data_IF_902188214695
#
_entry.id   IF_902188214695
#
_cell.length_a   1.000
_cell.length_b   1.000
_cell.length_c   1.000
_cell.angle_alpha   90.00
_cell.angle_beta   90.00
_cell.angle_gamma   90.00
#
_symmetry.space_group_name_H-M   'P 1'
#
loop_
_entity.id
_entity.type
_entity.pdbx_description
1 polymer ?
#
# COMPACT_ATOMS: atom_id res chain seq x y z
N UNK A 1 6.87 16.40 21.06
CA UNK A 1 6.00 16.57 19.78
C UNK A 1 6.51 15.79 18.66
N UNK A 2 5.70 15.24 17.51
CA UNK A 2 6.14 14.40 16.60
C UNK A 2 6.53 15.35 15.31
N UNK A 3 7.97 15.13 15.05
CA UNK A 3 8.25 16.07 14.04
C UNK A 3 8.32 15.17 12.62
N UNK A 4 7.45 14.96 11.70
CA UNK A 4 7.36 14.32 10.74
C UNK A 4 8.43 14.79 9.14
N UNK A 5 8.95 15.88 9.50
CA UNK A 5 9.74 16.14 8.41
C UNK A 5 11.16 15.50 8.42
N UNK A 6 11.87 16.08 9.60
CA UNK A 6 12.73 14.64 10.35
C UNK A 6 12.69 13.39 10.42
N UNK A 7 11.47 12.45 10.51
CA UNK A 7 11.06 11.87 10.43
C UNK A 7 11.20 11.34 9.45
N UNK A 8 10.48 11.44 8.13
CA UNK A 8 10.28 11.22 6.93
C UNK A 8 11.81 11.05 6.08
N UNK A 9 12.73 12.36 6.41
CA UNK A 9 13.72 12.08 6.20
C UNK A 9 15.02 10.99 6.37
N UNK A 10 14.78 10.65 8.12
CA UNK A 10 15.34 9.24 8.62
C UNK A 10 14.94 8.33 7.59
N UNK A 11 13.72 7.96 7.44
CA UNK A 11 12.99 7.02 7.10
C UNK A 11 13.57 6.43 6.02
N UNK A 12 13.55 7.79 5.00
CA UNK A 12 13.86 7.76 3.59
C UNK A 12 15.95 7.53 3.14
N UNK A 13 16.74 8.54 4.53
CA UNK A 13 17.45 7.84 4.15
C UNK A 13 18.07 6.73 4.43
N UNK A 14 17.37 6.07 5.37
CA UNK A 14 17.65 4.56 6.01
C UNK A 14 16.98 3.81 4.86
N UNK A 15 16.12 3.69 3.85
CA UNK A 15 15.62 3.08 3.08
C UNK A 15 14.59 2.12 3.81
N UNK A 16 13.72 2.40 4.58
CA UNK A 16 13.09 1.89 5.00
C UNK A 16 11.92 1.55 4.41
N UNK A 17 11.64 2.89 3.10
CA UNK A 17 10.42 2.66 2.44
C UNK A 17 11.08 3.93 1.28
N UNK A 18 10.57 3.73 0.67
CA UNK A 18 10.49 4.83 -0.95
C UNK A 18 9.63 4.94 -2.29
N UNK A 19 9.53 5.89 -2.62
CA UNK A 19 8.33 5.84 -3.63
C UNK A 19 8.73 5.09 -4.73
N UNK A 20 7.58 3.65 -5.16
CA UNK A 20 8.03 2.64 -6.31
C UNK A 20 7.87 3.41 -7.63
N UNK A 21 9.42 3.24 -8.15
CA UNK A 21 9.83 3.87 -9.51
C UNK A 21 10.01 4.81 -9.68
N UNK A 22 10.70 6.14 -8.74
CA UNK A 22 10.66 6.75 -8.48
C UNK A 22 12.00 7.87 -9.66
N UNK A 23 12.50 6.94 -10.23
CA UNK A 23 13.49 7.42 -11.04
C UNK A 23 12.81 7.31 -12.54
N UNK A 24 11.18 6.92 -12.75
CA UNK A 24 10.80 7.11 -13.87
C UNK A 24 10.03 8.26 -13.96
N UNK A 25 10.04 9.19 -12.58
CA UNK A 25 8.77 10.25 -12.97
C UNK A 25 9.00 11.06 -13.63
N UNK A 26 9.91 11.40 -13.60
CA UNK A 26 10.32 12.74 -14.82
C UNK A 26 10.77 11.81 -15.91
N UNK A 27 10.96 10.96 -16.58
CA UNK A 27 11.26 10.21 -17.59
C UNK A 27 10.10 10.76 -18.82
N UNK A 28 10.38 11.30 -19.57
CA UNK A 28 9.72 11.91 -20.95
C UNK A 28 8.98 11.33 -21.78
N UNK A 29 8.93 9.61 -21.38
CA UNK A 29 8.57 8.78 -22.19
C UNK A 29 7.18 7.90 -21.12
N UNK A 30 7.52 8.44 -20.04
CA UNK A 30 6.48 7.73 -18.99
C UNK A 30 5.20 8.69 -19.05
N UNK A 31 3.89 7.89 -19.74
CA UNK A 31 2.84 8.89 -19.19
C UNK A 31 1.78 8.37 -17.90
N UNK A 32 2.27 8.24 -16.90
CA UNK A 32 1.64 7.95 -16.11
C UNK A 32 1.84 8.94 -14.66
N UNK A 33 1.21 8.03 -13.41
CA UNK A 33 1.34 8.87 -12.71
C UNK A 33 1.44 7.56 -11.23
N UNK A 34 2.91 7.56 -10.53
CA UNK A 34 3.03 6.24 -9.21
C UNK A 34 2.79 6.95 -8.60
N UNK A 35 1.98 7.60 -7.90
CA UNK A 35 2.14 7.95 -6.25
C UNK A 35 1.03 7.16 -5.90
N UNK A 36 1.04 7.33 -4.83
CA UNK A 36 0.33 6.62 -3.71
C UNK A 36 1.09 5.00 -3.59
N UNK A 37 2.03 4.81 -4.81
CA UNK A 37 2.90 3.30 -4.28
C UNK A 37 4.13 3.86 -4.10
N UNK A 38 4.74 2.51 -3.09
CA UNK A 38 5.60 2.65 -2.23
C UNK A 38 6.45 1.16 -2.37
N UNK A 39 7.77 1.27 -2.27
CA UNK A 39 8.68 0.01 -2.07
C UNK A 39 9.75 -0.41 -0.48
N UNK A 40 9.63 -0.94 -0.16
CA UNK A 40 10.10 -1.36 1.14
C UNK A 40 11.50 -1.89 1.09
N UNK A 41 12.59 -1.13 1.60
CA UNK A 41 13.71 -1.36 1.66
C UNK A 41 13.80 -2.71 2.78
N UNK A 42 15.18 -2.91 2.66
CA UNK A 42 15.73 -4.09 3.89
C UNK A 42 15.25 -3.96 5.13
N UNK A 43 15.60 -2.61 5.73
CA UNK A 43 14.57 -2.62 7.01
C UNK A 43 13.49 -2.58 7.22
N UNK A 44 13.00 -2.00 6.16
CA UNK A 44 10.88 -2.12 5.96
C UNK A 44 10.57 -3.35 5.86
N UNK A 45 11.34 -4.17 5.10
CA UNK A 45 10.78 -5.32 4.51
C UNK A 45 11.08 -6.08 6.34
N UNK A 46 11.67 -6.12 6.63
CA UNK A 46 12.18 -6.74 8.27
C UNK A 46 11.26 -6.59 8.90
N UNK A 47 10.73 -5.09 9.25
CA UNK A 47 10.11 -4.65 10.05
C UNK A 47 8.49 -4.62 9.43
N UNK A 48 7.95 -4.89 8.89
CA UNK A 48 6.60 -5.65 8.04
C UNK A 48 6.62 -7.16 8.61
N UNK A 49 8.00 -7.90 8.33
CA UNK A 49 7.84 -9.67 8.76
C UNK A 49 7.30 -9.48 10.15
N UNK A 50 8.44 -8.61 10.92
CA UNK A 50 8.14 -8.60 12.15
C UNK A 50 6.98 -8.37 12.92
N UNK A 51 6.29 -7.05 12.50
CA UNK A 51 4.75 -7.52 12.45
C UNK A 51 3.89 -7.90 12.41
N UNK A 52 3.93 -8.98 11.04
CA UNK A 52 3.08 -9.69 10.48
C UNK A 52 3.19 -10.82 11.44
N UNK A 53 4.87 -11.37 12.25
CA UNK A 53 5.17 -12.64 13.04
C UNK A 53 4.04 -12.13 14.13
N UNK A 54 4.61 -11.11 14.39
CA UNK A 54 3.29 -10.68 16.26
C UNK A 54 2.35 -10.69 16.21
N UNK A 55 1.30 -10.42 14.70
CA UNK A 55 0.32 -10.44 14.88
C UNK A 55 -0.82 -11.94 14.67
N UNK A 56 0.13 -12.89 13.78
CA UNK A 56 -0.12 -14.34 14.06
C UNK A 56 0.02 -15.11 14.85
N UNK A 57 1.17 -14.57 15.57
CA UNK A 57 1.64 -14.84 17.28
C UNK A 57 0.20 -14.94 18.25
N UNK A 58 -0.46 -13.67 18.13
CA UNK A 58 -1.43 -12.94 18.85
C UNK A 58 -2.99 -13.39 18.69
N UNK A 59 -2.72 -13.22 16.96
CA UNK A 59 -4.63 -13.55 16.54
C UNK A 59 -4.61 -15.20 16.30
N UNK A 60 -3.48 -15.75 15.58
CA UNK A 60 -4.13 -16.80 14.44
C UNK A 60 -3.66 -18.23 15.74
N UNK A 61 -2.57 -17.97 16.18
CA UNK A 61 -2.17 -19.27 17.55
C UNK A 61 -2.69 -18.75 18.63
N UNK A 62 -3.21 -18.02 19.10
CA UNK A 62 -3.46 -18.19 20.56
C UNK A 62 -5.00 -18.36 20.09
N UNK A 63 -5.99 -17.85 19.51
CA UNK A 63 -7.02 -18.16 19.04
C UNK A 63 -7.77 -19.09 18.51
N UNK A 64 -6.46 -19.59 17.79
CA UNK A 64 -6.58 -20.85 16.99
C UNK A 64 -7.57 -20.58 16.18
N UNK A 65 -7.12 -19.69 14.79
CA UNK A 65 -7.38 -19.20 13.94
C UNK A 65 -7.16 -20.62 12.72
N UNK A 66 -8.02 -20.10 11.68
CA UNK A 66 -7.64 -21.02 10.18
C UNK A 66 -6.92 -20.02 9.47
N UNK A 67 -5.58 -19.83 9.27
CA UNK A 67 -4.82 -18.89 8.13
C UNK A 67 -5.25 -19.24 6.83
N UNK A 68 -5.73 -18.59 5.62
CA UNK A 68 -5.80 -18.91 4.04
C UNK A 68 -5.08 -17.64 3.74
N UNK A 69 -4.19 -18.56 2.45
CA UNK A 69 -4.18 -17.56 1.88
C UNK A 69 -4.58 -17.89 -0.20
N UNK A 70 -5.20 -16.60 -0.39
CA UNK A 70 -5.84 -16.52 -1.52
C UNK A 70 -5.33 -15.61 -2.32
N UNK A 71 -5.85 -16.01 -4.03
CA UNK A 71 -5.41 -15.08 -5.14
C UNK A 71 -5.53 -13.78 -4.87
N UNK A 72 -5.02 -12.49 -5.48
CA UNK A 72 -4.88 -11.16 -6.05
C UNK A 72 -6.05 -11.12 -6.62
N UNK A 73 -5.91 -11.76 -8.38
CA UNK A 73 -6.33 -11.79 -9.30
C UNK A 73 -7.95 -12.59 -8.90
N UNK A 74 -9.47 -10.85 -8.85
CA UNK A 74 -10.58 -11.47 -8.61
C UNK A 74 -11.29 -11.57 -9.67
N UNK A 75 -12.18 -12.05 -10.11
CA UNK A 75 -13.28 -12.34 -11.02
C UNK A 75 -14.39 -11.65 -10.93
N UNK A 76 -14.49 -10.34 -12.09
CA UNK A 76 -15.39 -9.29 -11.74
C UNK A 76 -17.12 -9.61 -11.16
N UNK A 77 -17.55 -10.78 -11.31
CA UNK A 77 -18.83 -11.24 -10.63
C UNK A 77 -19.14 -11.61 -9.18
N UNK A 78 -17.50 -11.73 -8.52
CA UNK A 78 -17.61 -11.78 -7.20
C UNK A 78 -17.53 -11.08 -6.40
N UNK A 79 -16.40 -9.39 -7.30
CA UNK A 79 -16.38 -7.93 -6.64
C UNK A 79 -17.76 -7.74 -6.83
N UNK A 80 -18.99 -8.22 -7.74
CA UNK A 80 -20.47 -7.03 -7.53
C UNK A 80 -21.17 -8.13 -6.95
N UNK A 81 -21.16 -9.23 -6.88
CA UNK A 81 -22.01 -9.98 -5.99
C UNK A 81 -21.70 -9.60 -4.55
N UNK A 82 -20.39 -9.73 -4.14
CA UNK A 82 -20.13 -8.39 -2.54
C UNK A 82 -20.52 -7.22 -2.80
N UNK A 83 -20.84 -6.50 -3.74
CA UNK A 83 -21.19 -5.49 -3.41
C UNK A 83 -20.42 -3.88 -3.89
N UNK A 84 -18.91 -4.73 -3.98
CA UNK A 84 -17.80 -3.62 -4.19
C UNK A 84 -17.91 -2.66 -5.14
N UNK A 85 -18.40 -3.67 -6.85
CA UNK A 85 -18.41 -2.70 -8.13
C UNK A 85 -19.39 -1.63 -7.86
N UNK A 86 -20.41 -1.94 -6.78
CA UNK A 86 -21.41 -0.63 -6.65
C UNK A 86 -21.50 0.84 -5.91
N UNK A 87 -20.49 0.26 -4.67
CA UNK A 87 -19.91 0.45 -3.57
C UNK A 87 -18.92 1.02 -3.37
N UNK A 88 -17.90 0.41 -3.53
CA UNK A 88 -16.36 1.11 -3.22
C UNK A 88 -16.16 2.31 -3.81
N UNK A 89 -16.56 3.17 -4.15
CA UNK A 89 -16.66 4.41 -4.53
C UNK A 89 -16.65 5.88 -3.95
N UNK A 90 -15.95 6.49 -3.90
CA UNK A 90 -15.76 8.32 -3.05
C UNK A 90 -16.60 9.33 -4.03
N UNK A 91 -17.09 10.04 -3.30
CA UNK A 91 -17.38 11.45 -4.11
C UNK A 91 -16.24 12.11 -4.84
N UNK A 92 -15.72 12.41 -6.22
CA UNK A 92 -14.51 13.12 -6.48
C UNK A 92 -15.56 14.51 -7.55
N UNK A 93 -14.79 15.18 -7.24
CA UNK A 93 -14.85 16.72 -8.44
C UNK A 93 -13.85 16.64 -8.92
N UNK A 94 -14.14 17.71 -10.29
CA UNK A 94 -12.85 17.58 -10.97
C UNK A 94 -13.30 19.27 -11.77
N UNK A 95 -12.42 20.28 -11.87
CA UNK A 95 -12.00 21.44 -12.42
C UNK A 95 -12.15 21.19 -13.90
N UNK A 96 -13.30 21.33 -14.62
CA UNK A 96 -13.52 21.42 -16.28
C UNK A 96 -12.36 21.79 -17.23
N UNK A 97 -11.36 22.69 -16.44
CA UNK A 97 -10.52 22.91 -17.43
C UNK A 97 -9.23 22.48 -16.69
N UNK A 98 -8.70 22.62 -15.61
CA UNK A 98 -7.68 22.08 -15.27
C UNK A 98 -7.46 20.36 -14.94
N UNK A 99 -8.67 19.92 -14.88
CA UNK A 99 -9.00 18.73 -14.16
C UNK A 99 -8.62 18.76 -12.90
#
# INVERSE_FOLDING_TARGET
KFDRPLFESVIKRRFFFTEAFEIYRLSPNFKGDNRGLFDYGPPGCALQANIVDAWRKHFVHEENMLELDCTVITPELVLKTSGHVDKFADWMCKDPVKG
#
